data_IF_517014744276
#
_entry.id   IF_517014744276
#
_cell.length_a   1.000
_cell.length_b   1.000
_cell.length_c   1.000
_cell.angle_alpha   90.00
_cell.angle_beta   90.00
_cell.angle_gamma   90.00
#
_symmetry.space_group_name_H-M   'P 1'
#
loop_
_entity.id
_entity.type
_entity.pdbx_description
1 polymer ?
#
# COMPACT_ATOMS: atom_id res chain seq x y z
N UNK A 1 49.06 30.14 -53.28
CA UNK A 1 47.05 30.70 -53.62
C UNK A 1 46.83 29.24 -52.90
N UNK A 2 46.05 29.41 -52.06
CA UNK A 2 45.15 28.74 -51.59
C UNK A 2 43.68 29.58 -51.69
N UNK A 3 43.09 28.87 -52.38
CA UNK A 3 41.26 29.04 -52.75
C UNK A 3 40.89 27.84 -52.34
N UNK A 4 39.97 27.98 -51.42
CA UNK A 4 38.69 27.03 -51.38
C UNK A 4 38.03 27.63 -49.74
N UNK A 5 37.08 28.59 -49.40
CA UNK A 5 36.27 28.06 -48.84
C UNK A 5 34.76 28.00 -49.44
N UNK A 6 34.72 26.68 -49.02
CA UNK A 6 33.27 26.19 -49.71
C UNK A 6 32.10 27.37 -49.05
N UNK A 7 31.71 28.28 -50.20
CA UNK A 7 30.17 28.67 -50.04
C UNK A 7 29.06 27.82 -49.49
N UNK A 8 29.24 27.11 -49.46
CA UNK A 8 28.08 25.90 -49.28
C UNK A 8 28.53 25.73 -47.83
N UNK A 9 29.12 26.21 -46.99
CA UNK A 9 28.98 26.05 -45.13
C UNK A 9 28.66 26.85 -44.65
N UNK A 10 27.87 27.88 -45.33
CA UNK A 10 27.47 29.07 -44.43
C UNK A 10 25.81 28.63 -44.55
N UNK A 11 25.20 27.92 -45.47
CA UNK A 11 23.77 27.56 -45.97
C UNK A 11 23.77 26.51 -44.85
N UNK A 12 24.53 25.99 -44.10
CA UNK A 12 24.02 24.60 -42.76
C UNK A 12 23.76 25.59 -41.41
N UNK A 13 23.52 26.99 -41.72
CA UNK A 13 22.94 27.48 -39.96
C UNK A 13 21.80 27.13 -40.05
N UNK A 14 21.51 26.06 -39.02
CA UNK A 14 20.56 25.65 -38.73
C UNK A 14 19.72 27.02 -38.13
N UNK A 15 18.79 28.06 -38.96
CA UNK A 15 17.90 28.63 -37.71
C UNK A 15 16.84 27.71 -36.99
N UNK A 16 17.72 27.78 -35.40
CA UNK A 16 17.64 27.21 -34.44
C UNK A 16 15.85 28.25 -33.82
N UNK A 17 14.92 27.77 -34.46
CA UNK A 17 13.50 27.94 -34.15
C UNK A 17 13.28 29.04 -33.20
N UNK A 18 13.02 29.76 -33.04
CA UNK A 18 12.61 30.88 -31.85
C UNK A 18 12.10 29.83 -30.52
N UNK A 19 12.90 29.93 -29.42
CA UNK A 19 12.21 29.14 -28.44
C UNK A 19 11.28 30.49 -27.47
N UNK A 20 10.20 29.76 -27.50
CA UNK A 20 9.05 31.06 -26.87
C UNK A 20 8.63 30.40 -25.73
N UNK A 21 8.71 31.11 -24.58
CA UNK A 21 8.24 30.70 -23.07
C UNK A 21 6.58 29.58 -23.33
N UNK A 22 7.27 28.29 -22.10
CA UNK A 22 6.08 27.39 -22.66
C UNK A 22 5.03 27.62 -21.22
N UNK A 23 4.16 27.86 -21.60
CA UNK A 23 2.76 28.41 -20.73
C UNK A 23 1.68 27.35 -20.61
N UNK A 24 1.74 26.50 -19.07
CA UNK A 24 0.85 25.79 -19.36
C UNK A 24 -0.50 26.22 -19.22
N UNK A 25 -1.51 25.94 -19.95
CA UNK A 25 -3.27 26.89 -19.82
C UNK A 25 -3.67 26.16 -18.47
N UNK A 26 -4.72 26.51 -18.70
CA UNK A 26 -5.62 26.51 -17.37
C UNK A 26 -6.71 27.47 -17.43
N UNK A 27 -8.08 27.23 -17.11
CA UNK A 27 -9.27 27.96 -17.26
C UNK A 27 -9.40 29.00 -16.66
N UNK A 28 -9.84 29.91 -17.71
CA UNK A 28 -10.29 31.61 -17.05
C UNK A 28 -8.57 32.54 -17.74
N UNK A 29 -7.72 31.64 -17.95
CA UNK A 29 -6.12 32.25 -18.52
C UNK A 29 -6.47 33.06 -19.99
N UNK A 30 -6.22 34.48 -19.85
CA UNK A 30 -6.78 35.35 -21.20
C UNK A 30 -5.72 35.04 -22.06
N UNK A 31 -6.08 35.01 -23.29
CA UNK A 31 -4.52 34.64 -23.93
C UNK A 31 -5.26 35.45 -25.81
N UNK A 32 -4.14 35.76 -26.49
CA UNK A 32 -4.75 36.47 -27.88
C UNK A 32 -3.74 35.54 -28.49
N UNK A 33 -4.71 34.96 -29.76
CA UNK A 33 -4.32 34.09 -31.11
C UNK A 33 -3.25 35.19 -31.94
N UNK A 34 -2.31 34.91 -31.95
CA UNK A 34 -1.23 35.98 -32.73
C UNK A 34 -1.40 35.65 -34.24
N UNK A 35 -2.19 34.67 -34.91
CA UNK A 35 -2.43 35.46 -35.91
C UNK A 35 -4.01 35.31 -36.69
N UNK A 36 -5.08 35.63 -35.53
CA UNK A 36 -5.92 35.75 -36.13
C UNK A 36 -6.41 37.77 -35.10
N UNK A 37 -5.93 38.06 -34.13
CA UNK A 37 -5.93 38.84 -33.06
C UNK A 37 -6.62 38.63 -32.28
N UNK A 38 -7.57 37.14 -32.01
CA UNK A 38 -8.05 36.85 -31.07
C UNK A 38 -8.11 36.93 -29.85
N UNK A 39 -8.68 37.49 -29.13
CA UNK A 39 -8.38 37.57 -27.42
C UNK A 39 -9.39 37.08 -26.90
N UNK A 40 -9.18 36.12 -25.59
CA UNK A 40 -10.49 35.18 -25.02
C UNK A 40 -9.28 34.76 -23.86
N UNK A 41 -10.53 34.04 -22.71
CA UNK A 41 -9.92 33.28 -21.63
C UNK A 41 -10.41 31.94 -22.48
N UNK A 42 -9.63 31.33 -22.03
CA UNK A 42 -9.52 29.77 -22.39
C UNK A 42 -10.93 28.91 -21.30
N UNK A 43 -11.25 28.53 -22.23
CA UNK A 43 -13.08 27.80 -21.58
C UNK A 43 -12.47 26.26 -21.21
N UNK A 44 -11.87 25.64 -22.03
CA UNK A 44 -11.33 24.67 -22.28
C UNK A 44 -10.20 24.31 -23.53
N UNK A 45 -9.68 22.78 -23.23
CA UNK A 45 -8.72 22.18 -24.45
C UNK A 45 -9.00 20.57 -24.18
N UNK A 46 -8.27 20.18 -25.70
CA UNK A 46 -7.76 18.90 -26.49
C UNK A 46 -6.94 18.27 -26.49
N UNK A 47 -6.62 17.13 -27.01
CA UNK A 47 -5.75 17.05 -27.68
C UNK A 47 -4.93 17.51 -28.98
N UNK A 48 -6.25 18.25 -30.07
CA UNK A 48 -5.98 19.06 -30.86
C UNK A 48 -6.09 20.61 -31.30
N UNK A 49 -6.82 20.94 -30.17
CA UNK A 49 -7.37 22.40 -30.00
C UNK A 49 -7.46 23.45 -28.88
N UNK A 50 -6.94 24.46 -28.51
CA UNK A 50 -7.26 25.49 -27.06
C UNK A 50 -8.77 25.80 -27.46
N UNK A 51 -9.67 26.37 -26.56
CA UNK A 51 -10.99 26.46 -26.39
C UNK A 51 -10.93 27.90 -25.95
N UNK A 52 -10.74 29.80 -26.60
CA UNK A 52 -11.01 30.48 -26.36
C UNK A 52 -12.69 31.13 -26.60
N UNK A 53 -13.12 31.78 -25.73
CA UNK A 53 -13.83 32.63 -25.55
C UNK A 53 -13.82 34.18 -25.18
N UNK A 54 -14.14 34.85 -26.22
CA UNK A 54 -14.29 36.09 -26.34
C UNK A 54 -15.19 37.01 -25.14
N UNK A 55 -15.13 38.36 -25.14
CA UNK A 55 -15.78 39.33 -24.40
C UNK A 55 -17.44 39.02 -24.92
N UNK A 56 -17.65 38.64 -26.33
CA UNK A 56 -19.25 38.13 -26.61
C UNK A 56 -19.33 37.08 -26.27
N UNK A 57 -18.81 36.27 -25.66
CA UNK A 57 -19.33 34.80 -25.65
C UNK A 57 -19.19 33.88 -26.72
N UNK A 58 -17.94 34.49 -27.42
CA UNK A 58 -17.96 33.78 -28.92
C UNK A 58 -17.26 32.93 -28.46
N UNK A 59 -17.27 31.75 -28.79
CA UNK A 59 -16.10 30.44 -28.53
C UNK A 59 -15.52 30.01 -29.52
N UNK A 60 -14.13 29.78 -29.74
CA UNK A 60 -13.46 29.51 -30.72
C UNK A 60 -12.39 28.45 -30.59
N UNK A 61 -12.10 27.77 -31.91
CA UNK A 61 -10.80 26.81 -31.15
C UNK A 61 -9.23 26.85 -31.90
N UNK A 62 -8.19 26.58 -31.38
CA UNK A 62 -7.08 27.18 -31.87
C UNK A 62 -6.32 25.82 -31.55
N UNK A 63 -5.42 25.68 -32.72
CA UNK A 63 -4.20 24.32 -32.74
C UNK A 63 -3.20 24.99 -31.60
N UNK A 64 -2.81 24.03 -31.26
CA UNK A 64 -1.23 23.48 -29.93
C UNK A 64 -0.32 24.49 -31.50
N UNK A 65 0.17 25.78 -31.08
CA UNK A 65 1.30 25.79 -32.43
C UNK A 65 2.39 27.20 -31.53
N UNK A 66 3.92 26.72 -31.38
CA UNK A 66 4.69 27.05 -30.91
C UNK A 66 4.87 29.12 -31.39
N UNK A 67 4.88 29.63 -29.88
CA UNK A 67 4.93 30.87 -30.42
C UNK A 67 3.45 31.32 -30.79
N UNK A 68 2.37 30.12 -30.72
CA UNK A 68 0.73 31.08 -31.33
C UNK A 68 0.08 32.03 -30.80
N UNK A 69 0.30 32.02 -29.48
CA UNK A 69 -0.22 33.33 -28.86
C UNK A 69 0.43 34.42 -28.05
N UNK A 70 -0.33 35.14 -28.13
CA UNK A 70 0.47 36.21 -26.75
C UNK A 70 -0.13 36.35 -25.19
N UNK A 71 0.19 36.22 -24.41
CA UNK A 71 0.18 36.24 -22.97
C UNK A 71 0.79 37.81 -22.74
N UNK A 72 -0.19 38.61 -21.88
CA UNK A 72 0.20 39.95 -21.92
C UNK A 72 0.85 41.03 -22.90
N UNK A 73 0.84 40.64 -24.33
CA UNK A 73 1.21 41.43 -25.84
C UNK A 73 2.91 40.47 -25.76
N UNK A 74 3.30 38.97 -25.20
CA UNK A 74 4.55 38.37 -25.25
C UNK A 74 4.19 37.43 -25.57
N UNK A 75 4.87 36.70 -27.10
CA UNK A 75 4.77 35.70 -27.68
C UNK A 75 5.17 34.34 -26.88
N UNK A 76 4.23 33.44 -26.18
CA UNK A 76 4.48 32.41 -25.68
C UNK A 76 3.91 30.95 -26.50
N UNK A 77 4.22 29.81 -26.32
CA UNK A 77 3.80 28.47 -26.42
C UNK A 77 2.89 27.69 -25.37
N UNK A 78 1.58 27.90 -25.67
CA UNK A 78 0.27 27.59 -24.64
C UNK A 78 0.33 25.60 -24.53
N UNK A 79 0.86 25.18 -23.29
CA UNK A 79 1.12 23.53 -23.47
C UNK A 79 0.20 23.20 -22.83
N UNK A 80 -0.45 22.14 -22.86
CA UNK A 80 -1.42 20.97 -21.67
C UNK A 80 -0.48 20.86 -20.62
N UNK A 81 -1.42 21.58 -19.44
CA UNK A 81 -0.78 20.72 -18.47
C UNK A 81 -0.26 19.82 -18.26
N UNK A 82 0.86 19.01 -17.68
CA UNK A 82 1.37 17.44 -17.65
C UNK A 82 -0.15 16.91 -16.77
N UNK A 83 -0.74 16.37 -17.45
CA UNK A 83 -1.97 15.35 -16.45
C UNK A 83 -1.09 15.56 -14.72
N UNK A 84 -1.68 15.97 -14.58
CA UNK A 84 -1.55 15.20 -12.29
C UNK A 84 -2.35 14.15 -12.75
N UNK A 85 -1.84 13.26 -12.57
CA UNK A 85 -2.65 12.00 -12.19
C UNK A 85 -3.57 12.14 -11.21
N UNK A 86 -4.88 12.17 -11.54
CA UNK A 86 -6.15 12.34 -10.62
C UNK A 86 -5.61 11.45 -9.73
N UNK A 87 -5.72 12.03 -8.10
CA UNK A 87 -5.91 11.43 -7.01
C UNK A 87 -6.37 10.11 -7.52
N UNK A 88 -5.33 8.81 -7.95
CA UNK A 88 -5.94 7.58 -7.85
C UNK A 88 -6.72 7.51 -6.21
N UNK A 89 -7.75 6.85 -6.38
CA UNK A 89 -9.04 6.23 -5.56
C UNK A 89 -7.54 5.71 -4.17
N UNK A 90 -8.06 6.63 -2.98
CA UNK A 90 -6.58 5.49 -2.19
C UNK A 90 -6.89 4.09 -2.56
N UNK A 91 -5.47 3.11 -2.90
CA UNK A 91 -5.61 2.21 -2.67
C UNK A 91 -5.66 1.66 -1.62
N UNK A 92 -6.54 0.90 -1.30
CA UNK A 92 -6.84 0.24 0.17
C UNK A 92 -5.30 -1.71 0.10
N UNK A 93 -4.76 -1.21 1.11
CA UNK A 93 -4.51 -2.96 1.07
C UNK A 93 -4.99 -3.85 1.72
N UNK A 94 -4.38 -5.42 1.74
CA UNK A 94 -5.24 -6.49 1.99
C UNK A 94 -5.75 -6.29 3.66
N UNK A 95 -4.91 -5.55 4.45
CA UNK A 95 -5.80 -5.23 5.78
C UNK A 95 -6.72 -4.34 5.84
N UNK A 96 -7.09 -3.64 4.56
CA UNK A 96 -8.85 -2.96 4.10
C UNK A 96 -7.76 -1.16 4.91
N UNK A 97 -6.54 -1.45 5.43
CA UNK A 97 -6.22 0.41 5.39
C UNK A 97 -5.53 0.90 3.65
N UNK A 98 -5.46 2.22 4.12
CA UNK A 98 -5.04 2.91 3.08
C UNK A 98 -3.66 2.87 2.46
N UNK A 99 -3.50 2.47 1.90
CA UNK A 99 -1.61 2.03 1.36
C UNK A 99 -1.36 3.36 1.51
N UNK A 100 -0.27 3.38 2.02
CA UNK A 100 1.09 4.63 2.37
C UNK A 100 1.95 5.11 0.65
N UNK A 101 2.73 5.97 0.79
CA UNK A 101 3.69 6.14 -0.08
C UNK A 101 4.86 5.73 -0.05
N UNK A 102 5.02 5.78 1.62
CA UNK A 102 6.10 5.74 1.92
C UNK A 102 7.22 4.79 1.66
N UNK A 103 8.50 5.44 1.52
CA UNK A 103 9.84 4.29 1.32
C UNK A 103 9.45 3.34 2.30
N UNK A 104 10.24 2.07 1.98
CA UNK A 104 10.98 1.30 3.23
C UNK A 104 11.27 1.64 4.49
N UNK A 105 10.96 0.95 5.55
CA UNK A 105 11.84 2.08 6.79
C UNK A 105 12.32 0.93 7.41
N UNK A 106 13.43 1.36 8.04
CA UNK A 106 14.16 0.89 8.99
C UNK A 106 13.48 -0.21 9.69
N UNK A 107 13.80 -1.36 10.06
CA UNK A 107 12.81 -2.14 10.72
C UNK A 107 12.82 -1.54 12.19
N UNK A 108 12.00 -1.30 12.68
CA UNK A 108 12.09 -1.07 14.67
C UNK A 108 12.63 -2.11 15.27
N UNK A 109 12.77 -1.64 16.76
CA UNK A 109 12.79 -2.97 17.61
C UNK A 109 11.92 -3.40 18.52
N UNK A 110 10.82 -3.11 18.43
CA UNK A 110 9.59 -4.02 18.64
C UNK A 110 9.21 -4.72 17.61
N UNK A 111 8.49 -6.31 18.10
CA UNK A 111 8.16 -7.11 17.60
C UNK A 111 7.08 -7.59 17.60
N UNK A 112 6.26 -8.35 16.63
CA UNK A 112 5.34 -9.19 17.20
C UNK A 112 5.69 -10.30 16.69
N UNK A 113 5.71 -11.72 17.90
CA UNK A 113 5.45 -13.05 17.60
C UNK A 113 4.37 -13.79 17.63
N UNK A 114 4.64 -15.20 17.34
CA UNK A 114 3.64 -15.73 16.77
C UNK A 114 3.89 -17.11 16.98
N UNK A 115 3.01 -18.00 17.55
CA UNK A 115 3.35 -19.69 17.48
C UNK A 115 4.24 -19.96 16.52
N UNK A 116 3.62 -20.17 15.60
CA UNK A 116 4.18 -20.70 14.14
C UNK A 116 4.33 -19.98 12.76
N UNK A 117 5.36 -20.78 12.13
CA UNK A 117 5.62 -20.26 10.68
C UNK A 117 4.48 -19.77 10.02
N UNK A 118 3.20 -20.41 9.95
CA UNK A 118 1.72 -20.15 9.05
C UNK A 118 0.71 -19.19 9.80
N UNK A 119 1.49 -18.79 11.04
CA UNK A 119 0.53 -17.51 11.72
C UNK A 119 1.40 -16.21 10.66
N UNK A 120 3.14 -16.36 11.17
CA UNK A 120 3.79 -15.59 10.32
C UNK A 120 3.61 -15.01 8.93
N UNK A 121 3.20 -15.69 7.89
CA UNK A 121 2.78 -16.05 6.59
C UNK A 121 1.78 -15.48 6.22
N UNK A 122 0.92 -15.85 7.13
CA UNK A 122 -0.90 -15.29 7.37
C UNK A 122 -0.68 -13.49 7.77
N UNK A 123 -0.25 -12.99 8.93
CA UNK A 123 0.05 -12.30 8.81
C UNK A 123 0.79 -11.08 7.87
N UNK A 124 1.68 -11.53 7.60
CA UNK A 124 2.35 -10.81 6.15
C UNK A 124 2.20 -11.04 4.79
N UNK A 125 1.04 -12.14 4.69
CA UNK A 125 -0.06 -12.09 3.74
C UNK A 125 -0.75 -11.16 3.71
N UNK A 126 -1.79 -10.71 4.62
CA UNK A 126 -2.51 -9.83 5.11
C UNK A 126 -2.51 -8.28 5.41
N UNK A 127 -1.46 -7.97 6.49
CA UNK A 127 -0.90 -6.93 6.32
C UNK A 127 0.65 -6.36 6.20
N UNK A 128 0.79 -7.54 5.76
CA UNK A 128 2.38 -7.42 5.22
C UNK A 128 3.06 -5.62 4.43
N UNK A 129 1.69 -5.15 3.59
CA UNK A 129 1.83 -3.88 3.53
C UNK A 129 2.09 -2.72 4.73
N UNK A 130 1.26 -2.86 5.85
CA UNK A 130 0.93 -2.12 6.70
C UNK A 130 2.26 -2.09 7.51
N UNK A 131 2.71 -3.19 8.00
CA UNK A 131 3.95 -4.04 8.84
C UNK A 131 4.65 -3.35 8.15
N UNK A 132 5.34 -3.22 6.98
CA UNK A 132 5.91 -2.97 6.13
C UNK A 132 6.40 -1.55 6.27
N UNK A 133 5.42 -0.57 6.24
CA UNK A 133 5.23 0.88 6.27
C UNK A 133 5.57 1.28 7.78
N UNK A 134 5.15 0.78 8.62
CA UNK A 134 5.49 0.79 10.24
C UNK A 134 6.57 0.22 10.84
N UNK A 135 7.10 -0.48 9.42
CA UNK A 135 8.74 -1.03 10.32
C UNK A 135 8.40 -2.14 11.41
N UNK A 136 7.49 -2.73 11.47
CA UNK A 136 7.36 -3.76 12.32
C UNK A 136 7.62 -5.29 11.95
N UNK A 137 8.09 -6.47 12.27
CA UNK A 137 8.42 -7.35 11.86
C UNK A 137 7.78 -8.51 12.73
N UNK A 138 7.17 -9.74 12.12
CA UNK A 138 6.46 -10.56 12.47
C UNK A 138 7.53 -12.07 12.56
N UNK A 139 7.98 -12.35 13.74
CA UNK A 139 8.42 -13.89 14.20
C UNK A 139 8.13 -14.44 14.78
N UNK A 140 8.14 -16.00 14.09
CA UNK A 140 7.56 -17.43 14.99
C UNK A 140 8.37 -17.66 16.03
N UNK A 141 7.62 -17.83 16.80
CA UNK A 141 8.35 -18.55 18.14
C UNK A 141 9.20 -19.62 18.07
N UNK A 142 8.50 -20.94 17.44
CA UNK A 142 8.65 -22.07 17.21
C UNK A 142 8.41 -22.64 18.29
N UNK A 143 7.40 -22.52 18.96
CA UNK A 143 6.29 -23.00 20.53
C UNK A 143 6.50 -21.42 21.54
N UNK A 144 5.63 -21.61 21.96
CA UNK A 144 5.50 -20.71 23.18
C UNK A 144 5.80 -21.39 24.87
N UNK A 145 6.74 -22.32 24.74
CA UNK A 145 6.68 -23.79 26.27
C UNK A 145 7.76 -22.77 27.08
N UNK A 146 8.70 -21.92 26.84
CA UNK A 146 9.07 -20.73 27.47
C UNK A 146 9.04 -19.51 27.01
N UNK A 147 7.83 -19.28 27.13
CA UNK A 147 7.76 -17.65 26.89
C UNK A 147 8.20 -16.74 27.83
N UNK A 148 8.40 -16.96 28.84
CA UNK A 148 8.92 -16.48 30.09
C UNK A 148 10.19 -15.94 29.86
N UNK A 149 11.12 -17.00 29.64
CA UNK A 149 12.78 -16.74 29.41
C UNK A 149 13.01 -16.04 28.34
N UNK A 150 11.71 -16.38 27.06
CA UNK A 150 12.25 -15.70 25.45
C UNK A 150 11.86 -13.85 25.86
N UNK A 151 11.10 -13.56 26.53
CA UNK A 151 10.28 -12.40 26.98
C UNK A 151 11.60 -12.11 27.39
N UNK A 152 12.38 -12.35 28.79
CA UNK A 152 13.74 -11.77 29.48
C UNK A 152 14.60 -11.66 28.89
N UNK A 153 14.63 -12.61 27.45
CA UNK A 153 16.00 -12.73 26.87
C UNK A 153 15.92 -11.55 25.61
N UNK A 154 14.52 -11.26 25.53
CA UNK A 154 14.51 -10.25 24.42
C UNK A 154 14.74 -8.69 24.76
N UNK A 155 14.44 -8.57 26.33
CA UNK A 155 14.25 -7.35 27.01
C UNK A 155 13.24 -6.26 26.64
N UNK A 156 12.64 -6.64 26.69
CA UNK A 156 11.35 -5.09 25.97
C UNK A 156 11.71 -4.12 26.68
N UNK A 157 11.04 -2.78 26.81
CA UNK A 157 11.29 -1.89 27.26
C UNK A 157 10.44 -0.69 26.16
N UNK A 158 10.35 0.67 26.47
CA UNK A 158 9.31 1.38 25.84
C UNK A 158 9.69 1.80 24.54
N UNK A 159 10.68 1.58 23.71
CA UNK A 159 11.31 1.55 22.32
C UNK A 159 11.16 0.15 21.87
N UNK A 160 11.07 -0.42 22.19
CA UNK A 160 11.18 -2.23 22.30
C UNK A 160 10.17 -3.39 22.85
N UNK A 161 8.82 -2.67 22.29
CA UNK A 161 7.78 -3.40 22.69
C UNK A 161 7.61 -5.05 21.95
N UNK A 162 7.37 -5.39 22.87
CA UNK A 162 6.75 -6.94 22.36
C UNK A 162 5.62 -7.24 22.35
N UNK A 163 4.52 -7.47 21.21
CA UNK A 163 3.69 -7.90 21.07
C UNK A 163 2.87 -9.65 21.11
N UNK A 164 2.61 -10.45 21.60
CA UNK A 164 2.82 -11.84 21.53
C UNK A 164 0.85 -12.10 20.96
N UNK A 165 1.14 -13.01 19.82
CA UNK A 165 0.27 -13.66 19.31
C UNK A 165 -0.37 -14.92 19.73
N UNK A 166 -0.85 -15.50 20.56
CA UNK A 166 -1.35 -16.88 21.03
C UNK A 166 -2.33 -17.65 20.47
N UNK A 167 -2.41 -18.33 20.12
CA UNK A 167 -3.52 -19.71 19.57
C UNK A 167 -4.27 -19.93 20.66
N UNK A 168 -5.61 -20.79 20.50
CA UNK A 168 -6.34 -20.89 21.55
C UNK A 168 -6.70 -20.71 23.00
N UNK A 169 -6.21 -19.15 22.66
CA UNK A 169 -6.37 -18.00 24.13
C UNK A 169 -7.41 -18.13 24.59
N UNK A 170 -8.40 -19.25 25.24
CA UNK A 170 -9.44 -19.06 25.94
C UNK A 170 -9.67 -19.44 27.50
N UNK A 171 -10.40 -19.04 28.25
CA UNK A 171 -10.46 -19.24 29.73
C UNK A 171 -9.90 -20.19 30.23
N UNK A 172 -9.07 -21.01 30.76
CA UNK A 172 -8.71 -22.04 31.21
C UNK A 172 -7.73 -22.93 30.42
N UNK A 173 -7.32 -22.20 29.38
CA UNK A 173 -6.32 -23.14 28.24
C UNK A 173 -4.81 -22.81 29.12
N UNK A 174 -3.56 -23.99 28.37
CA UNK A 174 -2.09 -23.51 28.71
C UNK A 174 -2.05 -22.12 28.34
N UNK A 175 -2.78 -21.39 26.91
CA UNK A 175 -2.02 -20.26 26.68
C UNK A 175 -2.80 -19.48 27.64
N UNK A 176 -3.85 -18.93 28.40
CA UNK A 176 -4.54 -18.63 29.22
C UNK A 176 -3.47 -17.96 30.40
N UNK A 177 -2.76 -19.12 31.29
CA UNK A 177 -2.32 -19.63 32.01
C UNK A 177 -0.72 -19.18 31.51
N UNK A 178 0.16 -19.16 30.69
CA UNK A 178 1.52 -18.85 29.67
C UNK A 178 1.26 -17.05 30.02
N UNK A 179 -0.05 -16.66 29.05
CA UNK A 179 -0.41 -15.32 29.12
C UNK A 179 -0.26 -14.65 30.63
N UNK A 180 -0.83 -14.95 31.59
CA UNK A 180 -0.89 -14.73 32.59
C UNK A 180 0.74 -14.98 33.78
N UNK A 181 1.56 -15.14 33.21
CA UNK A 181 2.89 -15.43 33.43
C UNK A 181 3.87 -14.61 33.09
N UNK A 182 3.34 -13.75 32.31
CA UNK A 182 4.37 -12.64 31.97
C UNK A 182 3.42 -11.33 32.24
N UNK A 183 4.37 -10.06 33.07
CA UNK A 183 3.97 -9.18 34.08
C UNK A 183 4.69 -8.22 33.32
N UNK A 184 4.87 -7.29 32.01
CA UNK A 184 5.41 -6.28 31.88
C UNK A 184 4.72 -5.15 30.97
N UNK A 185 4.69 -4.13 31.69
CA UNK A 185 3.92 -2.93 30.32
C UNK A 185 4.20 -2.73 28.90
N UNK A 186 5.90 -3.40 28.98
CA UNK A 186 6.39 -3.10 27.03
C UNK A 186 5.39 -4.58 26.36
N UNK A 187 4.94 -5.57 27.35
CA UNK A 187 4.63 -6.83 26.39
C UNK A 187 3.37 -6.92 26.53
N UNK A 188 2.80 -7.20 25.41
CA UNK A 188 1.17 -7.32 25.12
C UNK A 188 1.02 -8.52 24.76
N UNK A 189 0.27 -9.60 25.69
CA UNK A 189 0.16 -10.27 25.19
C UNK A 189 -1.61 -11.17 24.69
N UNK A 190 -1.82 -11.07 23.69
CA UNK A 190 -3.34 -11.48 22.94
C UNK A 190 -3.23 -12.55 22.47
N UNK A 191 -4.26 -13.10 21.53
CA UNK A 191 -4.55 -14.14 20.50
C UNK A 191 -6.03 -14.43 20.49
N UNK A 192 -6.74 -15.00 19.68
CA UNK A 192 -7.72 -15.70 19.82
C UNK A 192 -8.19 -17.37 20.16
N UNK A 193 -9.32 -17.66 19.99
CA UNK A 193 -9.98 -18.73 20.22
C UNK A 193 -9.11 -20.20 19.53
N UNK A 194 -9.17 -19.68 18.47
CA UNK A 194 -9.14 -20.86 17.37
C UNK A 194 -7.71 -22.03 17.98
N UNK A 195 -7.60 -22.90 17.57
CA UNK A 195 -7.18 -23.82 17.56
C UNK A 195 -5.40 -23.90 16.68
N UNK A 196 -5.73 -23.28 16.18
CA UNK A 196 -4.67 -22.92 14.88
C UNK A 196 -5.05 -22.06 14.08
N UNK A 197 -4.33 -20.77 13.29
CA UNK A 197 -4.67 -19.78 12.42
C UNK A 197 -5.24 -20.04 11.64
N UNK A 198 -5.28 -21.55 10.54
CA UNK A 198 -5.93 -21.73 10.16
C UNK A 198 -7.69 -22.16 10.11
N UNK A 199 -7.60 -22.30 11.34
CA UNK A 199 -9.49 -22.33 11.79
C UNK A 199 -9.87 -20.81 12.25
N UNK A 200 -9.10 -19.92 11.83
CA UNK A 200 -9.04 -18.43 11.90
C UNK A 200 -9.58 -17.67 10.56
N UNK A 201 -9.28 -18.75 9.48
CA UNK A 201 -9.53 -18.14 7.86
C UNK A 201 -11.30 -19.28 7.89
N UNK A 202 -11.99 -17.75 7.65
CA UNK A 202 -13.30 -18.37 7.06
C UNK A 202 -13.48 -19.25 5.98
N UNK A 203 -14.36 -20.79 6.23
CA UNK A 203 -14.36 -21.62 5.40
C UNK A 203 -14.94 -21.17 4.04
N UNK A 204 -15.57 -20.32 4.02
CA UNK A 204 -16.40 -19.77 2.47
C UNK A 204 -15.16 -19.44 1.27
N UNK A 205 -13.79 -19.05 2.28
CA UNK A 205 -12.62 -18.82 0.42
C UNK A 205 -12.29 -20.30 0.07
N UNK A 206 -13.20 -21.12 0.66
CA UNK A 206 -12.93 -23.11 0.15
C UNK A 206 -14.27 -22.97 -0.44
N UNK A 207 -15.07 -22.02 -0.60
CA UNK A 207 -16.62 -22.57 -0.95
C UNK A 207 -17.43 -23.34 0.11
N UNK A 208 -16.62 -23.79 1.17
CA UNK A 208 -17.15 -24.24 2.28
C UNK A 208 -18.23 -23.80 3.08
N UNK A 209 -19.57 -23.89 3.88
CA UNK A 209 -20.55 -23.49 4.82
C UNK A 209 -19.51 -23.54 6.01
N UNK A 210 -18.97 -24.52 6.62
CA UNK A 210 -17.96 -24.57 7.89
C UNK A 210 -16.72 -25.51 7.63
N UNK A 211 -15.91 -25.27 8.75
CA UNK A 211 -14.71 -26.15 8.42
C UNK A 211 -15.10 -28.13 9.26
N UNK A 212 -14.67 -28.93 8.58
CA UNK A 212 -15.24 -30.25 8.57
C UNK A 212 -14.77 -30.49 10.20
N UNK A 213 -15.62 -31.01 10.62
CA UNK A 213 -15.62 -31.56 11.97
C UNK A 213 -14.26 -32.49 12.50
N UNK A 214 -13.35 -31.94 13.15
CA UNK A 214 -12.18 -33.37 13.55
C UNK A 214 -12.36 -33.98 14.68
N UNK A 215 -12.14 -35.30 14.52
CA UNK A 215 -12.42 -36.13 15.92
C UNK A 215 -11.40 -36.21 17.15
N UNK A 216 -11.91 -35.86 18.24
CA UNK A 216 -11.24 -35.36 19.42
C UNK A 216 -9.86 -36.74 19.55
N UNK A 217 -8.37 -36.16 20.10
CA UNK A 217 -7.22 -36.81 19.84
C UNK A 217 -6.80 -37.10 18.61
N UNK A 218 -7.02 -36.82 17.62
CA UNK A 218 -5.93 -36.45 16.61
C UNK A 218 -6.28 -34.84 16.48
N UNK A 219 -4.62 -34.43 15.83
CA UNK A 219 -4.17 -32.99 15.71
C UNK A 219 -4.82 -32.59 14.66
N UNK A 220 -5.48 -31.16 15.30
CA UNK A 220 -6.26 -30.78 14.14
C UNK A 220 -6.17 -30.22 12.73
N UNK A 221 -4.91 -29.91 12.12
CA UNK A 221 -4.25 -30.09 10.84
C UNK A 221 -4.37 -30.95 10.37
N UNK A 222 -4.02 -32.11 11.04
CA UNK A 222 -3.98 -33.61 10.05
C UNK A 222 -5.33 -34.42 9.77
N UNK A 223 -6.41 -34.22 11.00
CA UNK A 223 -7.76 -34.37 10.64
C UNK A 223 -8.38 -33.37 9.94
N UNK A 224 -8.55 -32.28 9.45
CA UNK A 224 -9.17 -31.47 8.81
C UNK A 224 -8.45 -32.03 7.20
N UNK A 225 -7.02 -32.35 7.03
CA UNK A 225 -6.47 -32.40 5.78
C UNK A 225 -6.69 -33.90 4.95
N UNK A 226 -7.23 -35.31 6.06
CA UNK A 226 -7.98 -35.94 5.89
C UNK A 226 -9.07 -35.84 5.48
N UNK A 227 -10.40 -35.18 6.05
CA UNK A 227 -11.26 -34.77 5.71
C UNK A 227 -11.50 -33.87 4.45
N UNK A 228 -10.43 -33.71 3.87
CA UNK A 228 -10.75 -32.09 2.88
C UNK A 228 -9.69 -33.45 1.74
N UNK A 229 -9.48 -34.41 1.98
CA UNK A 229 -8.75 -35.46 1.08
C UNK A 229 -7.73 -35.15 0.47
N UNK A 230 -6.38 -34.16 1.24
CA UNK A 230 -5.66 -33.01 1.06
C UNK A 230 -4.01 -33.19 1.90
N UNK A 231 -3.04 -33.23 1.32
CA UNK A 231 -1.78 -33.57 2.10
C UNK A 231 -1.47 -31.69 2.50
N UNK A 232 -1.35 -31.72 3.82
CA UNK A 232 -1.12 -30.37 4.59
C UNK A 232 0.25 -29.53 3.83
N UNK A 233 1.35 -30.02 3.47
CA UNK A 233 2.35 -29.28 2.94
C UNK A 233 1.33 -28.44 1.30
N UNK A 234 0.84 -29.26 0.77
CA UNK A 234 0.41 -28.30 -0.17
C UNK A 234 -0.74 -27.54 0.01
N UNK A 235 -1.71 -28.19 1.22
CA UNK A 235 -2.98 -27.70 1.48
C UNK A 235 -2.96 -26.08 1.49
N UNK A 236 -1.88 -25.84 2.59
CA UNK A 236 -1.16 -24.34 2.62
C UNK A 236 -1.25 -23.31 2.22
N UNK A 237 -0.45 -23.65 1.38
CA UNK A 237 0.02 -22.41 0.25
C UNK A 237 -1.35 -22.38 -0.61
N UNK A 238 -2.43 -23.32 -0.39
CA UNK A 238 -3.46 -23.39 -1.17
C UNK A 238 -4.36 -22.40 -0.51
N UNK A 239 -4.46 -22.69 0.68
CA UNK A 239 -5.45 -21.88 1.89
C UNK A 239 -5.14 -20.47 1.62
N UNK A 240 -3.63 -20.16 2.28
CA UNK A 240 -3.26 -18.98 2.09
C UNK A 240 -3.52 -18.09 0.73
N UNK A 241 -3.27 -18.73 -0.26
CA UNK A 241 -3.23 -17.86 -0.99
C UNK A 241 -5.15 -17.81 -1.82
N UNK A 242 -5.81 -18.41 -1.40
CA UNK A 242 -7.44 -18.14 -1.25
C UNK A 242 -7.80 -17.00 -0.34
N UNK A 243 -7.53 -16.55 0.86
CA UNK A 243 -7.13 -15.26 1.70
C UNK A 243 -7.11 -13.59 1.07
N UNK A 244 -8.17 -13.14 0.10
CA UNK A 244 -7.57 -12.07 -0.11
C UNK A 244 -7.23 -10.47 0.54
N UNK A 245 -8.17 -10.67 1.40
CA UNK A 245 -8.43 -9.57 2.82
C UNK A 245 -8.20 -9.57 3.62
N UNK A 246 -8.31 -8.90 4.88
CA UNK A 246 -8.97 -9.61 6.17
C UNK A 246 -10.07 -9.48 6.64
N UNK A 247 -11.16 -9.53 5.51
CA UNK A 247 -12.64 -9.79 5.56
C UNK A 247 -12.58 -11.25 5.34
N UNK A 248 -11.74 -12.14 4.71
CA UNK A 248 -11.47 -13.27 4.88
C UNK A 248 -10.92 -14.19 6.08
N UNK A 249 -10.68 -13.52 7.17
CA UNK A 249 -10.26 -13.89 8.23
C UNK A 249 -11.48 -13.55 9.44
N UNK A 250 -11.64 -14.71 10.46
CA UNK A 250 -12.54 -14.13 11.46
C UNK A 250 -11.92 -13.40 12.27
N UNK A 251 -13.40 -12.52 12.76
CA UNK A 251 -13.37 -10.85 13.17
C UNK A 251 -12.48 -11.59 14.75
N UNK A 252 -12.33 -12.27 15.67
CA UNK A 252 -11.34 -12.77 16.72
C UNK A 252 -9.84 -12.61 16.29
N UNK A 253 -9.08 -12.91 15.19
CA UNK A 253 -8.29 -13.15 14.92
C UNK A 253 -7.80 -11.84 13.94
N UNK A 254 -8.49 -10.97 13.58
CA UNK A 254 -8.32 -10.01 12.65
C UNK A 254 -7.91 -9.09 14.25
N UNK A 255 -9.31 -8.80 15.23
CA UNK A 255 -8.82 -7.69 16.46
C UNK A 255 -7.44 -8.61 16.94
N UNK A 256 -6.60 -9.89 17.23
CA UNK A 256 -5.69 -10.18 17.96
C UNK A 256 -4.52 -9.45 17.17
N UNK A 257 -4.22 -9.58 15.61
CA UNK A 257 -3.39 -8.98 15.48
C UNK A 257 -3.42 -7.23 14.87
N UNK A 258 -4.87 -6.75 14.80
CA UNK A 258 -5.10 -5.40 14.92
C UNK A 258 -4.33 -4.59 16.55
N UNK A 259 -4.50 -5.59 17.61
CA UNK A 259 -4.28 -4.97 18.82
C UNK A 259 -2.84 -5.09 18.58
N UNK A 260 -2.29 -6.26 18.64
CA UNK A 260 -0.56 -6.22 18.62
C UNK A 260 0.39 -5.12 17.62
N UNK A 261 -0.25 -4.55 16.49
CA UNK A 261 0.31 -4.03 15.53
C UNK A 261 -0.01 -2.54 16.34
N UNK A 262 -1.30 -2.12 16.89
CA UNK A 262 -1.48 -0.83 17.43
C UNK A 262 -0.57 -0.59 18.67
N UNK A 263 -0.32 -2.00 19.23
CA UNK A 263 0.56 -1.76 20.60
C UNK A 263 2.00 -1.82 20.50
N UNK A 264 2.64 -2.43 19.44
CA UNK A 264 4.20 -2.48 18.75
C UNK A 264 4.24 -0.86 17.89
N UNK A 265 3.17 0.13 17.71
CA UNK A 265 3.50 1.03 17.22
C UNK A 265 2.96 2.43 18.07
N UNK A 266 2.54 2.52 18.87
CA UNK A 266 1.71 3.52 19.79
C UNK A 266 2.65 4.72 19.79
N UNK A 267 2.83 5.44 20.07
CA UNK A 267 4.07 6.66 20.22
C UNK A 267 4.00 7.23 21.69
N UNK A 268 2.58 6.91 22.44
CA UNK A 268 2.05 7.09 23.97
C UNK A 268 2.96 6.79 24.59
N UNK A 269 4.43 6.10 24.81
CA UNK A 269 5.27 5.26 25.80
C UNK A 269 6.43 6.13 25.72
N UNK A 270 6.65 7.52 25.34
CA UNK A 270 7.87 8.12 24.99
C UNK A 270 7.83 8.98 26.33
#
# INVERSE_FOLDING_TARGET
MPYERDILDDFTATRRAPRYPAVDVSLGLVVEDRASGFVGDVVGWDHEAVRLRDRNSVVRNFIWKPGGFLLEGRPVTLTRPASRPAPSAPRLTNSGSIAGSGSPQVARASRIWVEGRHDAELFEHVWGDDLRELGIVVEPMHGADDLVAAVAEFRPGPLRRLAVILDHLVPGSKETRLAASVDDPAVLITGHPFVDVWAGIRPRVLGLDRWPEVPKGRPWKEGLCVALGVQPETFWPTLRNRVATFADLEPELVGAVERAIDFTTDPSAD
#
